data_IF_510146598446
#
_entry.id   IF_510146598446
#
_cell.length_a   1.000
_cell.length_b   1.000
_cell.length_c   1.000
_cell.angle_alpha   90.00
_cell.angle_beta   90.00
_cell.angle_gamma   90.00
#
_symmetry.space_group_name_H-M   'P 1'
#
loop_
_entity.id
_entity.type
_entity.pdbx_description
1 polymer ?
#
# COMPACT_ATOMS: atom_id res chain seq x y z
N UNK A 1 7.63 -17.53 3.15
CA UNK A 1 8.73 -15.91 3.03
C UNK A 1 8.10 -15.14 2.33
N UNK A 2 7.99 -13.69 2.63
CA UNK A 2 7.46 -12.80 1.52
C UNK A 2 8.22 -12.65 0.66
N UNK A 3 8.07 -12.72 -0.56
CA UNK A 3 8.23 -12.28 -2.24
C UNK A 3 9.62 -13.51 -2.47
N UNK A 4 9.94 -14.84 -1.54
CA UNK A 4 11.10 -15.33 -2.06
C UNK A 4 10.68 -16.89 -1.83
N UNK A 5 10.64 -17.74 -2.93
CA UNK A 5 10.56 -19.03 -3.12
C UNK A 5 11.95 -19.81 -3.34
N UNK A 6 11.57 -21.38 -2.75
CA UNK A 6 12.24 -22.17 -3.11
C UNK A 6 12.85 -22.48 -4.54
N UNK A 7 12.97 -22.99 -5.32
CA UNK A 7 12.70 -23.48 -7.15
C UNK A 7 13.78 -24.77 -6.85
N UNK A 8 13.51 -25.76 -8.04
CA UNK A 8 14.23 -26.60 -8.64
C UNK A 8 14.01 -26.66 -9.55
N UNK A 9 14.96 -26.73 -10.46
CA UNK A 9 15.69 -26.59 -12.26
C UNK A 9 15.25 -28.27 -13.01
N UNK A 10 15.18 -28.44 -13.37
CA UNK A 10 14.95 -29.47 -14.70
C UNK A 10 16.30 -30.40 -14.42
N UNK A 11 17.27 -29.57 -14.28
CA UNK A 11 18.61 -30.51 -14.27
C UNK A 11 19.14 -30.66 -12.77
N UNK A 12 18.15 -30.39 -11.37
CA UNK A 12 18.18 -30.31 -10.16
C UNK A 12 18.79 -29.30 -9.51
N UNK A 13 19.67 -28.64 -9.80
CA UNK A 13 19.47 -27.32 -9.88
C UNK A 13 19.02 -26.39 -8.77
N UNK A 14 19.22 -26.53 -7.53
CA UNK A 14 17.96 -25.57 -6.38
C UNK A 14 18.87 -23.86 -6.40
N UNK A 15 17.92 -23.09 -6.30
CA UNK A 15 17.99 -22.10 -6.10
C UNK A 15 16.86 -20.99 -5.15
N UNK A 16 17.23 -20.01 -4.45
CA UNK A 16 16.07 -18.77 -4.17
C UNK A 16 15.50 -18.05 -5.08
N UNK A 17 14.31 -17.79 -5.47
CA UNK A 17 13.61 -16.88 -6.11
C UNK A 17 12.98 -16.27 -5.31
N UNK A 18 13.73 -14.77 -5.84
CA UNK A 18 12.67 -13.03 -5.43
C UNK A 18 11.87 -12.81 -6.74
N UNK A 19 10.75 -12.50 -6.28
CA UNK A 19 9.74 -12.31 -7.05
C UNK A 19 8.71 -11.13 -6.55
N UNK A 20 8.96 -9.91 -7.00
CA UNK A 20 8.01 -8.96 -6.74
C UNK A 20 6.75 -8.36 -8.07
N UNK A 21 6.02 -8.17 -7.33
CA UNK A 21 4.75 -8.09 -8.36
C UNK A 21 4.29 -6.77 -8.09
N UNK A 22 3.80 -5.41 -8.59
CA UNK A 22 3.19 -4.44 -8.28
C UNK A 22 2.01 -4.08 -9.40
N UNK A 23 0.64 -3.94 -9.58
CA UNK A 23 -0.25 -3.94 -10.08
C UNK A 23 -0.50 -4.86 -11.05
N UNK A 24 -0.68 -6.68 -10.42
CA UNK A 24 -0.58 -6.98 -11.39
C UNK A 24 0.94 -7.36 -12.27
N UNK A 25 1.91 -6.40 -12.22
CA UNK A 25 3.11 -6.50 -13.35
C UNK A 25 3.64 -6.83 -12.59
N UNK A 26 4.81 -8.00 -13.14
CA UNK A 26 6.33 -8.56 -12.79
C UNK A 26 6.97 -7.31 -12.18
N UNK A 27 7.51 -7.10 -11.59
CA UNK A 27 8.92 -5.55 -11.48
C UNK A 27 9.69 -6.20 -11.13
N UNK A 28 9.70 -7.53 -10.40
CA UNK A 28 11.14 -7.90 -10.33
C UNK A 28 11.33 -9.61 -10.28
N UNK A 29 12.18 -10.31 -10.61
CA UNK A 29 12.65 -11.38 -10.77
C UNK A 29 14.03 -11.69 -10.81
N UNK A 30 14.75 -12.44 -9.71
CA UNK A 30 15.97 -12.81 -9.21
C UNK A 30 16.26 -13.72 -8.71
N UNK A 31 16.95 -15.11 -9.57
CA UNK A 31 17.79 -16.27 -8.92
C UNK A 31 19.01 -16.13 -7.82
N UNK A 32 19.11 -16.77 -7.41
CA UNK A 32 20.31 -17.00 -6.14
C UNK A 32 20.33 -18.56 -6.14
N UNK A 33 21.39 -19.20 -7.15
CA UNK A 33 21.46 -20.73 -7.17
C UNK A 33 22.54 -21.18 -5.77
N UNK A 34 22.06 -22.14 -5.27
CA UNK A 34 23.06 -22.56 -3.93
C UNK A 34 24.40 -22.77 -4.13
N UNK A 35 24.53 -23.62 -5.23
CA UNK A 35 26.24 -23.84 -5.68
C UNK A 35 27.10 -22.19 -6.08
N UNK A 36 26.33 -21.31 -6.45
CA UNK A 36 27.35 -19.94 -7.15
C UNK A 36 27.12 -19.36 -5.52
N UNK A 37 26.57 -19.36 -4.24
CA UNK A 37 26.32 -18.47 -3.01
C UNK A 37 26.84 -19.07 -1.89
N UNK A 38 27.32 -20.34 -2.16
CA UNK A 38 28.11 -21.00 -0.86
C UNK A 38 26.97 -22.11 -0.60
N UNK A 39 26.26 -22.40 -0.70
CA UNK A 39 25.11 -23.22 0.03
C UNK A 39 23.72 -22.34 -0.14
N UNK A 40 22.96 -22.88 0.76
CA UNK A 40 21.38 -22.85 1.00
C UNK A 40 21.36 -21.46 1.79
N UNK A 41 21.68 -21.62 2.68
CA UNK A 41 21.58 -20.42 3.47
C UNK A 41 22.30 -19.02 3.16
N UNK A 42 23.55 -18.62 2.94
CA UNK A 42 24.20 -17.78 1.77
C UNK A 42 23.55 -17.48 1.06
N UNK A 43 22.91 -18.25 0.41
CA UNK A 43 22.00 -17.65 -1.00
C UNK A 43 20.42 -17.22 -0.70
N UNK A 44 20.08 -17.66 0.85
CA UNK A 44 19.03 -16.72 1.33
C UNK A 44 19.31 -15.91 1.70
N UNK A 45 20.28 -15.59 2.34
CA UNK A 45 20.66 -14.09 2.97
C UNK A 45 20.91 -13.20 1.75
N UNK A 46 21.34 -13.19 0.64
CA UNK A 46 22.13 -12.56 -0.82
C UNK A 46 19.98 -12.29 -1.10
N UNK A 47 19.41 -13.36 -1.12
CA UNK A 47 18.10 -13.27 -1.37
C UNK A 47 16.90 -12.15 -0.24
N UNK A 48 17.35 -12.72 0.79
CA UNK A 48 16.55 -11.34 2.18
C UNK A 48 16.99 -10.20 1.66
N UNK A 49 18.19 -10.00 1.41
CA UNK A 49 19.05 -8.51 1.12
C UNK A 49 18.36 -7.88 -0.19
N UNK A 50 18.40 -8.64 -1.08
CA UNK A 50 18.00 -8.12 -2.54
C UNK A 50 16.60 -7.84 -1.93
N UNK A 51 15.58 -8.67 -2.08
CA UNK A 51 14.19 -8.32 -1.69
C UNK A 51 14.06 -7.01 -0.97
N UNK A 52 14.89 -6.85 0.53
CA UNK A 52 14.67 -5.98 1.21
C UNK A 52 15.16 -4.52 0.10
N UNK A 53 15.95 -4.51 -0.43
CA UNK A 53 16.43 -3.31 -1.03
C UNK A 53 15.26 -3.36 -2.43
N UNK A 54 14.98 -4.13 -3.16
CA UNK A 54 13.76 -4.08 -4.32
C UNK A 54 12.40 -3.94 -3.49
N UNK A 55 12.30 -3.94 -2.11
CA UNK A 55 10.94 -3.52 -1.16
C UNK A 55 10.74 -1.83 -0.84
N UNK A 56 11.82 -1.60 -1.11
CA UNK A 56 12.55 0.39 -0.93
C UNK A 56 12.35 0.76 -2.11
N UNK A 57 12.22 0.11 -3.08
CA UNK A 57 13.18 0.90 -4.66
C UNK A 57 11.12 0.22 -5.16
N UNK A 58 10.40 -0.61 -4.68
CA UNK A 58 9.52 -0.57 -5.13
C UNK A 58 8.06 -1.11 -3.89
N UNK A 59 7.95 0.40 -3.34
CA UNK A 59 7.25 0.11 -2.39
C UNK A 59 5.33 -0.47 -3.12
N UNK A 60 5.23 -1.34 -1.49
CA UNK A 60 3.81 -1.75 -1.37
C UNK A 60 2.46 -0.42 -1.58
N UNK A 61 1.34 -0.66 -2.28
CA UNK A 61 0.70 0.20 -2.50
C UNK A 61 -0.16 0.28 -1.10
N UNK A 62 -0.53 1.66 -0.96
CA UNK A 62 -1.32 2.20 0.46
C UNK A 62 -2.09 2.17 0.52
N UNK A 63 -3.23 2.11 1.72
CA UNK A 63 -4.67 1.92 1.97
C UNK A 63 -5.36 3.01 1.48
N UNK A 64 -4.57 4.21 1.73
CA UNK A 64 -5.18 5.60 1.60
C UNK A 64 -5.31 5.88 -0.07
N UNK A 65 -3.98 5.42 -1.07
CA UNK A 65 -3.71 5.53 -1.97
C UNK A 65 -5.08 4.65 -3.18
N UNK A 66 -5.16 3.62 -2.49
CA UNK A 66 -6.23 2.96 -3.61
C UNK A 66 -7.56 3.34 -3.33
N UNK A 67 -7.61 3.89 -2.09
CA UNK A 67 -9.00 4.72 -1.88
C UNK A 67 -9.27 6.30 -2.54
N UNK A 68 -7.90 6.38 -3.09
CA UNK A 68 -8.05 8.00 -4.11
C UNK A 68 -7.70 7.18 -5.38
N UNK A 69 -7.76 5.78 -5.97
CA UNK A 69 -8.03 5.49 -7.17
C UNK A 69 -9.45 5.96 -7.61
N UNK A 70 -9.35 6.78 -8.91
CA UNK A 70 -10.64 6.85 -9.65
C UNK A 70 -10.64 5.63 -10.34
N UNK A 71 -12.04 5.05 -10.78
CA UNK A 71 -12.38 4.10 -11.34
C UNK A 71 -13.12 4.05 -11.92
N UNK A 72 -13.30 3.21 -13.45
CA UNK A 72 -14.08 3.86 -14.78
C UNK A 72 -15.46 3.93 -14.28
N UNK A 73 -16.27 2.97 -13.37
CA UNK A 73 -17.45 3.03 -13.36
C UNK A 73 -17.37 4.55 -11.79
N UNK A 74 -16.45 5.43 -11.50
CA UNK A 74 -17.29 6.37 -10.92
C UNK A 74 -17.78 7.92 -11.73
N UNK A 75 -18.48 8.33 -11.05
CA UNK A 75 -19.65 9.23 -11.89
C UNK A 75 -19.05 10.48 -11.87
N UNK A 76 -18.95 10.31 -10.55
CA UNK A 76 -18.86 12.13 -9.57
C UNK A 76 -17.44 12.54 -9.66
N UNK A 77 -16.29 11.97 -10.38
CA UNK A 77 -15.05 12.32 -10.39
C UNK A 77 -14.11 11.96 -9.36
N UNK A 78 -14.58 12.26 -7.88
CA UNK A 78 -14.22 12.06 -6.58
C UNK A 78 -14.16 10.61 -6.19
N UNK A 79 -13.44 9.45 -6.05
CA UNK A 79 -13.52 8.54 -5.47
C UNK A 79 -13.87 8.21 -4.25
N UNK A 80 -15.27 7.76 -3.27
CA UNK A 80 -15.56 7.38 -2.25
C UNK A 80 -17.11 9.02 -1.99
N UNK A 81 -16.80 9.40 -3.12
CA UNK A 81 -18.38 10.73 -3.15
C UNK A 81 -19.32 9.80 -4.05
N UNK A 82 -20.49 10.03 -3.88
CA UNK A 82 -21.64 9.24 -4.87
C UNK A 82 -22.47 10.19 -4.48
N UNK A 83 -23.79 10.11 -5.81
CA UNK A 83 -25.05 10.83 -5.78
C UNK A 83 -26.00 10.04 -6.13
N UNK A 84 -26.63 9.93 -4.56
CA UNK A 84 -27.67 8.65 -4.82
C UNK A 84 -29.05 9.55 -4.55
N UNK A 85 -30.31 8.71 -4.45
CA UNK A 85 -31.59 9.19 -3.99
C UNK A 85 -32.12 7.97 -3.29
N UNK A 86 -33.02 8.57 -2.30
CA UNK A 86 -33.26 7.93 -0.98
C UNK A 86 -35.14 8.52 -0.99
N UNK A 87 -35.88 7.68 -0.66
CA UNK A 87 -37.43 8.24 -1.39
C UNK A 87 -37.29 9.49 -2.18
N UNK A 88 -38.20 10.38 -1.70
CA UNK A 88 -38.13 11.76 -2.99
C UNK A 88 -36.89 13.05 -2.97
N UNK A 89 -35.90 12.51 -1.86
CA UNK A 89 -34.42 13.40 -1.70
C UNK A 89 -33.18 12.92 -2.27
N UNK A 90 -32.60 13.48 -2.84
CA UNK A 90 -31.25 13.59 -3.39
C UNK A 90 -30.30 14.08 -2.29
N UNK A 91 -29.23 13.34 -2.67
CA UNK A 91 -27.78 13.39 -2.03
C UNK A 91 -26.84 13.17 -2.53
N UNK A 92 -25.66 14.14 -2.16
CA UNK A 92 -24.25 13.74 -2.40
C UNK A 92 -23.75 12.83 -0.87
N UNK A 93 -22.69 12.05 -0.99
CA UNK A 93 -22.95 11.08 -0.29
C UNK A 93 -21.37 10.91 -0.30
N UNK A 94 -20.56 11.49 1.03
CA UNK A 94 -19.30 10.54 1.25
C UNK A 94 -18.76 9.48 1.93
N UNK A 95 -18.20 8.38 1.63
CA UNK A 95 -18.49 7.18 2.45
C UNK A 95 -16.62 6.48 2.12
N UNK A 96 -16.33 5.86 3.54
CA UNK A 96 -14.72 5.35 3.27
C UNK A 96 -15.31 3.96 4.36
N UNK A 97 -14.75 2.49 3.96
CA UNK A 97 -14.46 1.69 4.55
C UNK A 97 -13.62 1.63 5.94
N UNK A 98 -13.93 1.92 6.90
CA UNK A 98 -12.65 1.50 8.04
C UNK A 98 -11.92 0.10 8.07
N UNK A 99 -11.05 -0.11 8.87
CA UNK A 99 -10.28 -1.53 8.72
C UNK A 99 -11.22 -2.45 9.73
N UNK A 100 -12.04 -2.10 10.47
CA UNK A 100 -12.94 -2.44 11.18
C UNK A 100 -14.48 -3.41 10.20
N UNK A 101 -14.44 -3.13 8.72
CA UNK A 101 -14.88 -3.45 7.74
C UNK A 101 -16.25 -2.41 7.82
N UNK A 102 -16.62 -1.45 9.24
CA UNK A 102 -17.33 -0.44 9.53
C UNK A 102 -17.82 0.92 8.24
N UNK A 103 -18.76 1.37 7.79
CA UNK A 103 -18.71 2.18 6.76
C UNK A 103 -18.16 3.63 7.88
N UNK A 104 -17.50 4.52 7.11
CA UNK A 104 -17.83 6.25 7.44
C UNK A 104 -18.81 6.49 6.54
N UNK A 105 -19.84 7.30 6.77
CA UNK A 105 -20.78 7.87 6.09
C UNK A 105 -21.39 9.02 6.52
N UNK A 106 -21.46 10.14 5.49
CA UNK A 106 -21.73 11.14 5.46
C UNK A 106 -22.82 11.42 4.09
N UNK A 107 -23.75 11.73 4.58
CA UNK A 107 -25.32 12.43 2.93
C UNK A 107 -25.59 13.99 3.56
N UNK A 108 -25.31 14.60 2.45
CA UNK A 108 -25.62 16.53 2.28
C UNK A 108 -27.10 15.96 1.02
N UNK A 109 -27.84 16.80 1.56
CA UNK A 109 -29.34 16.92 0.74
C UNK A 109 -28.88 17.84 -0.45
N UNK A 110 -29.55 17.65 -1.23
CA UNK A 110 -29.54 18.92 -2.23
C UNK A 110 -30.53 19.55 -2.08
N UNK A 111 -31.34 19.38 -1.74
CA UNK A 111 -32.44 20.45 -1.90
C UNK A 111 -32.15 21.53 -0.51
N UNK A 112 -31.53 20.97 0.37
CA UNK A 112 -31.00 21.96 1.16
C UNK A 112 -30.10 22.71 1.08
N UNK A 113 -29.14 22.30 0.36
CA UNK A 113 -27.76 22.87 0.23
C UNK A 113 -27.60 23.75 -1.23
N UNK A 114 -28.28 23.24 -2.06
CA UNK A 114 -27.79 23.03 -4.09
C UNK A 114 -26.94 22.11 -3.82
N UNK A 115 -26.82 21.66 -5.41
CA UNK A 115 -26.27 20.60 -6.19
C UNK A 115 -24.52 20.66 -5.87
N UNK A 116 -24.33 21.82 -6.19
CA UNK A 116 -22.75 22.39 -6.01
C UNK A 116 -22.23 22.18 -4.52
N UNK A 117 -22.83 22.69 -3.90
CA UNK A 117 -22.58 23.11 -2.67
C UNK A 117 -22.91 21.82 -1.80
N UNK A 118 -23.62 20.99 -1.97
CA UNK A 118 -23.63 19.30 -1.64
C UNK A 118 -22.64 18.52 -1.33
N UNK A 119 -22.48 18.45 -3.20
CA UNK A 119 -20.93 17.86 -3.70
C UNK A 119 -20.08 18.35 -3.21
N UNK A 120 -19.38 19.62 -2.94
CA UNK A 120 -18.33 20.68 -2.30
C UNK A 120 -18.38 20.00 -0.69
N UNK A 121 -19.40 20.15 -0.40
CA UNK A 121 -19.67 19.08 1.23
C UNK A 121 -18.86 18.09 1.33
N UNK A 122 -19.61 17.02 0.19
CA UNK A 122 -19.13 15.72 0.66
C UNK A 122 -17.73 15.66 -0.04
N UNK A 123 -16.95 16.23 -0.78
CA UNK A 123 -15.41 15.91 -1.18
C UNK A 123 -14.86 16.39 -0.09
N UNK A 124 -15.20 17.47 0.43
CA UNK A 124 -14.52 18.09 1.95
C UNK A 124 -14.96 16.72 2.95
N UNK A 125 -16.36 16.29 3.31
CA UNK A 125 -15.78 15.25 4.00
C UNK A 125 -15.26 14.18 3.38
N UNK A 126 -15.06 13.61 2.49
CA UNK A 126 -14.33 12.55 2.01
C UNK A 126 -12.90 13.17 2.19
N UNK A 127 -12.11 13.48 2.17
CA UNK A 127 -11.29 14.44 2.24
C UNK A 127 -10.78 14.06 4.33
N UNK A 128 -11.40 14.61 4.62
CA UNK A 128 -11.20 14.58 6.20
C UNK A 128 -11.59 12.93 6.96
N UNK A 129 -12.86 12.21 6.03
CA UNK A 129 -12.40 10.66 6.46
C UNK A 129 -11.37 9.74 6.11
N UNK A 130 -10.58 9.98 5.08
CA UNK A 130 -9.27 9.95 4.38
C UNK A 130 -8.42 10.13 5.68
N UNK A 131 -8.46 11.50 6.47
CA UNK A 131 -7.19 11.15 7.39
C UNK A 131 -7.56 10.47 8.71
N UNK A 132 -8.96 9.58 8.72
CA UNK A 132 -8.89 8.88 9.93
C UNK A 132 -8.80 7.29 9.60
N UNK A 133 -8.22 7.19 8.23
CA UNK A 133 -7.83 6.04 7.97
C UNK A 133 -5.76 5.62 7.64
N UNK A 134 -5.92 4.70 8.32
CA UNK A 134 -4.34 4.42 8.56
C UNK A 134 -3.38 4.04 6.90
N UNK A 135 -2.38 5.12 6.96
CA UNK A 135 -1.75 5.02 5.76
C UNK A 135 -0.49 3.59 6.26
N UNK A 136 -2.00 2.27 5.62
CA UNK A 136 -1.07 1.14 5.33
C UNK A 136 -0.87 0.62 4.16
N UNK A 137 -0.13 -0.53 4.35
CA UNK A 137 -0.30 -1.35 2.92
C UNK A 137 -1.45 -1.84 2.78
N UNK A 138 -2.13 -2.63 1.40
CA UNK A 138 -2.98 -2.63 1.40
C UNK A 138 -3.54 -3.96 1.35
N UNK A 139 -2.30 -5.11 0.92
CA UNK A 139 -2.62 -6.16 0.98
C UNK A 139 -1.58 -6.75 1.22
N UNK A 140 -1.30 -7.86 2.44
CA UNK A 140 0.04 -9.00 2.06
C UNK A 140 0.70 -8.25 3.80
N UNK A 141 0.27 -9.56 5.00
CA UNK A 141 0.63 -9.18 6.51
C UNK A 141 2.35 -9.40 6.52
N UNK A 142 2.50 -9.90 5.69
CA UNK A 142 4.00 -10.36 5.88
C UNK A 142 4.90 -9.19 4.89
N UNK A 143 4.56 -8.99 3.83
CA UNK A 143 5.13 -7.84 3.37
C UNK A 143 5.04 -6.72 3.79
N UNK A 144 3.43 -6.21 4.28
CA UNK A 144 3.57 -5.26 5.03
C UNK A 144 4.32 -5.19 5.93
N UNK A 145 4.62 -5.99 7.03
CA UNK A 145 5.17 -6.32 8.40
C UNK A 145 6.93 -5.39 8.12
N UNK A 146 7.64 -6.59 7.08
CA UNK A 146 8.36 -6.36 6.63
C UNK A 146 9.03 -4.93 5.95
N UNK A 147 8.47 -4.34 5.25
CA UNK A 147 8.39 -3.13 4.59
C UNK A 147 8.42 -1.73 5.82
N UNK A 148 7.35 -2.19 6.80
CA UNK A 148 7.53 -1.28 8.08
C UNK A 148 8.61 -1.27 8.63
N UNK A 149 9.09 -2.78 8.66
CA UNK A 149 10.27 -2.93 9.62
C UNK A 149 11.65 -1.81 8.99
N UNK A 150 12.04 -2.12 7.46
CA UNK A 150 12.66 -1.49 6.88
C UNK A 150 12.92 0.12 6.56
N UNK A 151 11.55 0.72 6.20
CA UNK A 151 11.39 1.90 6.52
C UNK A 151 11.81 2.52 8.08
N UNK A 152 11.61 2.26 9.29
CA UNK A 152 11.76 1.96 10.53
C UNK A 152 13.61 1.97 10.72
N UNK A 153 14.30 0.75 10.43
CA UNK A 153 15.48 0.84 10.33
C UNK A 153 16.03 1.60 9.39
N UNK A 154 15.98 2.34 8.23
CA UNK A 154 15.77 3.08 7.50
C UNK A 154 15.97 4.67 7.95
N UNK A 155 15.10 5.46 8.61
CA UNK A 155 14.51 6.63 9.48
C UNK A 155 15.74 6.10 10.83
N UNK A 156 15.89 5.34 11.08
CA UNK A 156 17.24 4.85 12.76
C UNK A 156 18.31 5.16 12.18
N UNK A 157 19.17 4.71 11.08
CA UNK A 157 20.03 5.21 10.48
C UNK A 157 20.47 6.27 10.28
N UNK A 158 19.09 6.87 9.58
CA UNK A 158 19.32 8.25 9.29
C UNK A 158 19.90 9.35 10.31
N UNK A 159 18.58 9.49 11.58
CA UNK A 159 18.84 10.23 12.80
C UNK A 159 20.78 9.61 13.23
N UNK A 160 21.00 8.61 13.78
CA UNK A 160 22.18 7.81 13.69
C UNK A 160 23.38 8.36 12.80
N UNK A 161 23.07 9.27 11.55
CA UNK A 161 24.21 9.60 10.57
C UNK A 161 23.81 10.94 10.87
N UNK A 162 22.99 12.09 11.36
CA UNK A 162 23.01 12.89 11.73
C UNK A 162 23.25 13.49 12.96
N UNK A 163 23.70 12.71 14.02
CA UNK A 163 23.69 12.94 15.08
C UNK A 163 25.10 13.34 15.41
N UNK A 164 24.69 15.18 15.98
CA UNK A 164 26.35 15.91 16.37
C UNK A 164 27.49 15.12 16.85
N UNK A 165 28.21 14.62 16.06
CA UNK A 165 29.89 14.24 17.28
C UNK A 165 30.03 14.97 18.09
N UNK A 166 29.59 14.72 19.22
CA UNK A 166 30.34 16.00 20.27
C UNK A 166 31.52 15.36 20.50
N UNK A 167 32.29 16.85 19.75
CA UNK A 167 33.75 17.00 20.50
C UNK A 167 33.73 16.75 21.50
N UNK A 168 34.47 15.83 22.23
CA UNK A 168 35.39 15.83 23.30
C UNK A 168 36.90 16.73 23.59
#
# INVERSE_FOLDING_TARGET
MYAITAITHYNGARAWRVTLYRDGTKRVEKEFPFLKHGGESAALEKATTFRDEQLLRHPPRFSRDIRQQVRSSNTSGHPGVTRYRMGKYWYWVAQTKRRDGKPLKKSFRIDLHGEEKAKALAIAERRRQLTEIDHRVFRGSEGEMRYAQLLREHQAARISANAPQSES
#
